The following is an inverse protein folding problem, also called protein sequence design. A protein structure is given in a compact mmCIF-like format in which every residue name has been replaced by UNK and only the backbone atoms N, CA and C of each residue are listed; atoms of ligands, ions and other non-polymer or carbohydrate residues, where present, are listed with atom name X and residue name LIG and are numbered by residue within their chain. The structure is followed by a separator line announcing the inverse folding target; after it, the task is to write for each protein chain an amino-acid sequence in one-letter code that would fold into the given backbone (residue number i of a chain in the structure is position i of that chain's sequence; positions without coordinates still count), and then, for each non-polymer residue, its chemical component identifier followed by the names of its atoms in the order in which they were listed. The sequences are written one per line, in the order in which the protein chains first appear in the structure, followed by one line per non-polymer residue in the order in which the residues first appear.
data_IF_887761944697
#
_entry.id   IF_887761944697
#
_cell.length_a   1.000
_cell.length_b   1.000
_cell.length_c   1.000
_cell.angle_alpha   90.00
_cell.angle_beta   90.00
_cell.angle_gamma   90.00
#
_symmetry.space_group_name_H-M   'P 1'
#
loop_
_entity.id
_entity.type
_entity.pdbx_description
1 polymer ?
#
# COMPACT_ATOMS: atom_id res chain seq x y z
N UNK A 1 22.30 -15.77 -9.40
CA UNK A 1 21.28 -14.77 -10.07
C UNK A 1 20.46 -15.72 -9.59
N UNK A 2 19.62 -14.89 -8.27
CA UNK A 2 18.10 -15.48 -7.90
C UNK A 2 17.16 -15.87 -8.92
N UNK A 3 16.25 -16.57 -9.24
CA UNK A 3 15.02 -16.94 -9.63
C UNK A 3 14.08 -16.79 -9.15
N UNK A 4 12.93 -16.02 -9.66
CA UNK A 4 11.51 -15.59 -9.28
C UNK A 4 10.93 -17.27 -8.81
N UNK A 5 10.19 -17.84 -8.04
CA UNK A 5 10.09 -18.50 -7.49
C UNK A 5 8.38 -19.08 -8.33
N UNK A 6 7.80 -17.95 -8.70
CA UNK A 6 6.72 -18.14 -9.52
C UNK A 6 6.73 -18.14 -11.31
N UNK A 7 7.82 -17.39 -11.51
CA UNK A 7 7.76 -17.27 -12.87
C UNK A 7 9.12 -18.25 -13.75
N UNK A 8 9.82 -17.95 -12.61
CA UNK A 8 11.37 -18.80 -13.35
C UNK A 8 12.49 -17.81 -13.52
N UNK A 9 11.63 -16.15 -14.08
CA UNK A 9 12.73 -15.42 -14.71
C UNK A 9 13.51 -15.34 -13.14
N UNK A 10 14.61 -14.58 -13.93
CA UNK A 10 15.85 -14.46 -13.36
C UNK A 10 15.57 -13.00 -13.26
N UNK A 11 15.91 -12.38 -11.46
CA UNK A 11 15.49 -11.41 -10.83
C UNK A 11 16.81 -11.22 -10.09
N UNK A 12 16.91 -9.75 -10.42
CA UNK A 12 18.05 -8.82 -9.58
C UNK A 12 18.04 -8.50 -8.14
N UNK A 13 16.40 -8.57 -7.70
CA UNK A 13 16.09 -8.18 -6.56
C UNK A 13 14.79 -9.10 -6.07
N UNK A 14 14.52 -8.80 -4.79
CA UNK A 14 13.40 -9.68 -4.02
C UNK A 14 11.92 -9.31 -4.32
N UNK A 15 11.70 -8.23 -5.72
CA UNK A 15 10.45 -8.27 -5.95
C UNK A 15 10.81 -8.77 -6.95
N UNK A 16 9.29 -9.68 -7.87
CA UNK A 16 9.11 -9.81 -9.13
C UNK A 16 8.13 -8.88 -9.94
N UNK A 17 8.62 -7.58 -9.95
CA UNK A 17 7.43 -7.06 -10.46
C UNK A 17 6.39 -7.73 -11.46
N UNK A 18 6.98 -8.31 -12.74
CA UNK A 18 5.62 -9.06 -13.31
C UNK A 18 4.72 -10.04 -12.58
N UNK A 19 5.19 -10.66 -11.48
CA UNK A 19 4.17 -11.75 -11.10
C UNK A 19 3.67 -10.77 -9.80
N UNK A 20 4.43 -9.76 -9.41
CA UNK A 20 3.21 -9.02 -7.95
C UNK A 20 2.31 -8.11 -8.56
N UNK A 21 2.70 -7.90 -10.18
CA UNK A 21 1.71 -6.56 -10.60
C UNK A 21 0.20 -8.17 -11.49
N UNK A 22 0.65 -8.98 -11.44
CA UNK A 22 -0.81 -9.36 -11.84
C UNK A 22 -1.43 -9.89 -10.72
N UNK A 23 -0.56 -9.99 -9.18
CA UNK A 23 -1.37 -10.35 -8.18
C UNK A 23 -2.34 -9.11 -7.55
N UNK A 24 -1.59 -7.82 -7.76
CA UNK A 24 -1.79 -6.68 -7.36
C UNK A 24 -3.68 -6.37 -8.75
N UNK A 25 -3.01 -6.70 -9.97
CA UNK A 25 -3.80 -6.36 -10.96
C UNK A 25 -5.43 -7.10 -10.08
N UNK A 26 -5.41 -8.47 -10.06
CA UNK A 26 -6.38 -9.19 -9.46
C UNK A 26 -7.13 -8.89 -8.17
N UNK A 27 -6.39 -7.80 -7.30
CA UNK A 27 -7.23 -7.88 -6.34
C UNK A 27 -7.72 -6.16 -6.42
N UNK A 28 -7.53 -5.44 -7.86
CA UNK A 28 -8.46 -4.65 -8.01
C UNK A 28 -9.63 -4.10 -7.67
N UNK A 29 -10.46 -5.36 -8.15
CA UNK A 29 -11.81 -5.18 -8.01
C UNK A 29 -12.09 -5.63 -6.55
N UNK A 30 -11.35 -5.75 -5.38
CA UNK A 30 -11.54 -6.19 -4.16
C UNK A 30 -11.56 -4.46 -3.07
N UNK A 31 -11.01 -3.58 -3.79
CA UNK A 31 -11.06 -2.30 -3.28
C UNK A 31 -11.44 -0.89 -4.11
N UNK A 32 -12.16 -0.42 -3.54
CA UNK A 32 -11.84 1.19 -4.26
C UNK A 32 -12.09 2.35 -2.64
N UNK A 33 -11.20 3.33 -3.56
CA UNK A 33 -11.22 4.72 -2.53
C UNK A 33 -12.84 5.51 -2.57
N UNK A 34 -13.23 5.38 -3.71
CA UNK A 34 -14.05 6.46 -4.24
C UNK A 34 -13.67 7.95 -4.76
N UNK A 35 -12.59 7.86 -5.06
CA UNK A 35 -11.77 8.43 -6.15
C UNK A 35 -11.22 8.14 -6.70
N UNK A 36 -11.65 7.83 -8.83
CA UNK A 36 -10.68 7.23 -9.68
C UNK A 36 -9.18 7.87 -9.48
N UNK A 37 -8.89 9.15 -9.42
CA UNK A 37 -7.63 9.42 -9.26
C UNK A 37 -6.70 9.13 -8.58
N UNK A 38 -6.92 8.84 -7.22
CA UNK A 38 -6.43 7.84 -6.31
C UNK A 38 -6.25 6.55 -6.77
N UNK A 39 -7.04 6.37 -7.19
CA UNK A 39 -6.88 4.48 -7.42
C UNK A 39 -5.84 4.72 -8.41
N UNK A 40 -6.06 5.20 -9.55
CA UNK A 40 -5.37 5.64 -10.75
C UNK A 40 -3.53 5.45 -10.17
N UNK A 41 -3.74 6.70 -9.37
CA UNK A 41 -2.33 6.85 -8.76
C UNK A 41 -1.61 5.36 -8.05
N UNK A 42 -2.48 5.08 -7.20
CA UNK A 42 -2.03 3.71 -6.05
C UNK A 42 -1.77 2.13 -6.86
N UNK A 43 -2.86 2.59 -7.67
CA UNK A 43 -2.84 0.99 -9.36
C UNK A 43 -1.09 1.51 -9.96
N UNK A 44 -1.21 2.25 -10.67
CA UNK A 44 0.12 2.28 -11.18
C UNK A 44 1.36 1.94 -9.81
N UNK A 45 1.54 2.70 -9.16
CA UNK A 45 2.73 2.15 -8.10
C UNK A 45 2.85 0.89 -7.71
N UNK A 46 1.50 0.20 -7.77
CA UNK A 46 1.35 -1.29 -7.73
C UNK A 46 1.67 -2.33 -8.67
N UNK A 47 1.31 -1.02 -10.18
CA UNK A 47 2.02 -2.04 -11.17
C UNK A 47 3.20 -1.68 -11.47
N UNK A 48 4.20 -0.88 -11.62
CA UNK A 48 4.78 -0.55 -12.06
C UNK A 48 6.26 -0.60 -11.21
N UNK A 49 5.90 -0.78 -10.10
CA UNK A 49 6.94 -0.58 -8.67
C UNK A 49 7.99 -1.79 -9.08
N UNK A 50 9.54 -1.61 -8.84
CA UNK A 50 10.48 -2.42 -9.11
C UNK A 50 11.02 -2.96 -7.59
N UNK A 51 10.53 -2.01 -6.54
CA UNK A 51 11.13 -2.78 -4.75
C UNK A 51 9.74 -2.74 -3.90
N UNK A 52 9.81 -3.20 -3.43
CA UNK A 52 8.73 -3.76 -2.28
C UNK A 52 8.35 -2.54 -1.68
N UNK A 53 9.36 -1.67 -0.92
CA UNK A 53 9.56 -0.17 0.00
C UNK A 53 8.83 0.74 -0.79
N UNK A 54 8.90 0.42 -2.18
CA UNK A 54 8.08 1.90 -2.57
C UNK A 54 6.82 1.67 -3.42
N UNK A 55 6.41 0.66 -2.59
CA UNK A 55 4.77 0.01 -2.96
C UNK A 55 3.90 1.22 -2.38
N UNK A 56 2.85 2.03 -2.70
CA UNK A 56 1.41 2.47 -2.14
C UNK A 56 0.87 1.33 -1.88
N UNK A 57 0.47 1.50 -0.55
CA UNK A 57 -0.35 0.26 -0.39
C UNK A 57 -1.88 0.59 -0.21
N UNK A 58 -2.90 0.61 -0.73
CA UNK A 58 -4.47 0.73 -0.24
C UNK A 58 -4.66 0.26 1.13
N UNK A 59 -4.89 0.99 2.33
CA UNK A 59 -5.63 0.55 3.57
C UNK A 59 -6.93 0.95 3.71
N UNK A 60 -8.01 -0.24 3.70
CA UNK A 60 -9.28 0.37 4.71
C UNK A 60 -9.30 0.51 5.87
N UNK A 61 -10.30 1.40 6.08
CA UNK A 61 -9.86 2.68 7.20
C UNK A 61 -10.29 1.56 8.25
N UNK A 62 -11.23 0.89 8.19
CA UNK A 62 -11.66 -0.47 8.67
C UNK A 62 -10.60 -1.11 9.55
N UNK A 63 -9.09 -0.87 8.75
CA UNK A 63 -7.81 -1.99 9.46
C UNK A 63 -7.22 -1.06 10.55
N UNK A 64 -7.73 -0.09 10.67
CA UNK A 64 -6.92 0.67 11.69
C UNK A 64 -7.66 0.60 13.18
N UNK A 65 -6.74 0.92 14.34
CA UNK A 65 -7.42 0.67 15.29
C UNK A 65 -6.99 1.96 16.45
N UNK A 66 -7.36 1.72 17.56
CA UNK A 66 -6.62 2.67 18.50
C UNK A 66 -6.48 4.18 17.88
N UNK A 67 -7.52 5.04 16.86
CA UNK A 67 -7.05 5.71 16.64
C UNK A 67 -7.21 7.19 17.33
N UNK A 68 -5.94 7.87 18.09
CA UNK A 68 -5.73 9.03 18.97
C UNK A 68 -5.06 10.14 18.10
N UNK A 69 -5.75 11.23 18.27
CA UNK A 69 -5.26 13.01 17.40
C UNK A 69 -4.16 13.10 18.47
N UNK A 70 -2.87 13.53 18.00
CA UNK A 70 -2.10 13.89 18.10
C UNK A 70 -2.10 15.03 18.51
N UNK A 71 -2.11 16.19 16.98
CA UNK A 71 -1.70 17.45 16.50
C UNK A 71 -2.84 17.70 15.67
N UNK A 72 -3.15 18.81 15.65
CA UNK A 72 -3.61 19.62 14.94
C UNK A 72 -2.45 20.54 13.67
N UNK A 73 -2.95 20.52 12.66
CA UNK A 73 -1.72 21.21 11.83
C UNK A 73 -2.67 22.31 10.78
N UNK A 74 -1.62 23.29 10.26
CA UNK A 74 -2.49 24.09 9.04
C UNK A 74 -2.98 23.43 8.17
N UNK A 75 -2.63 22.02 7.66
CA UNK A 75 -3.24 21.27 6.10
C UNK A 75 -4.08 20.04 6.99
N UNK A 76 -4.03 20.10 7.75
CA UNK A 76 -4.33 18.66 8.74
C UNK A 76 -4.58 18.24 10.22
N UNK A 77 -4.65 16.99 10.52
CA UNK A 77 -4.73 16.53 11.48
C UNK A 77 -4.00 15.39 12.03
N UNK A 78 -3.18 15.36 12.92
CA UNK A 78 -2.28 13.91 12.66
C UNK A 78 -2.96 12.99 13.76
N UNK A 79 -2.91 11.85 13.16
CA UNK A 79 -3.81 10.82 14.64
C UNK A 79 -2.60 9.53 14.72
N UNK A 80 -2.29 9.11 15.45
CA UNK A 80 -1.64 7.62 15.83
C UNK A 80 -2.77 6.66 16.10
N UNK A 81 -2.19 5.40 15.56
CA UNK A 81 -3.22 4.17 14.78
C UNK A 81 -2.49 2.64 15.11
N UNK A 82 -3.56 2.09 15.08
CA UNK A 82 -2.24 0.39 15.33
C UNK A 82 -2.62 0.06 13.39
N UNK A 83 -2.42 -0.32 12.63
CA UNK A 83 -2.47 -0.93 11.70
C UNK A 83 -2.84 -2.20 11.83
N UNK A 84 -3.52 -3.22 12.21
CA UNK A 84 -4.24 -4.22 11.90
C UNK A 84 -3.12 -5.39 11.85
N UNK A 85 -2.89 -5.59 10.03
CA UNK A 85 -1.93 -6.33 9.59
C UNK A 85 -0.79 -5.66 9.07
N UNK A 86 -0.62 -4.32 9.81
CA UNK A 86 0.81 -3.89 9.31
C UNK A 86 1.08 -4.02 7.67
N UNK A 87 2.10 -4.03 7.16
CA UNK A 87 2.66 -3.45 5.95
C UNK A 87 2.80 -4.69 5.03
N UNK A 88 2.66 -5.07 3.98
CA UNK A 88 3.29 -6.24 3.14
C UNK A 88 4.70 -6.14 3.53
N UNK A 89 5.26 -7.62 4.07
CA UNK A 89 6.46 -8.30 4.29
C UNK A 89 7.42 -8.01 3.30
N UNK A 90 8.35 -6.98 3.48
CA UNK A 90 9.28 -6.79 2.54
C UNK A 90 10.57 -7.96 2.54
N UNK A 91 10.61 -8.33 0.89
CA UNK A 91 11.93 -9.27 0.47
C UNK A 91 11.17 -10.38 -0.41
N UNK A 92 11.92 -11.44 -0.94
CA UNK A 92 11.56 -12.80 -1.47
C UNK A 92 10.01 -13.03 -0.34
N UNK A 93 9.05 -13.67 -1.71
CA UNK A 93 7.95 -14.06 -1.32
C UNK A 93 6.92 -13.17 -0.74
N UNK A 94 6.90 -12.12 -0.64
CA UNK A 94 6.02 -11.51 -0.20
C UNK A 94 4.57 -12.07 -0.60
N UNK A 95 4.30 -12.52 -1.34
CA UNK A 95 2.66 -13.35 -2.08
C UNK A 95 2.79 -14.74 -1.74
N UNK A 96 1.75 -14.83 -0.54
CA UNK A 96 1.68 -16.30 -0.41
C UNK A 96 1.01 -17.42 -0.95
N UNK A 97 1.60 -18.02 -1.68
CA UNK A 97 0.47 -18.95 -3.00
C UNK A 97 -0.42 -19.63 -2.49
N UNK A 98 -0.38 -20.34 -1.07
CA UNK A 98 -1.00 -21.43 -0.82
C UNK A 98 -2.84 -20.86 -0.49
N UNK A 99 -2.49 -19.43 0.15
CA UNK A 99 -3.46 -18.59 0.40
C UNK A 99 -4.36 -17.59 -0.54
N UNK A 100 -3.59 -17.09 -1.21
CA UNK A 100 -3.87 -16.32 -2.29
C UNK A 100 -3.86 -14.93 -1.92
N UNK A 101 -2.63 -14.45 -0.53
CA UNK A 101 -2.78 -13.45 -0.14
C UNK A 101 -1.27 -12.75 0.04
N UNK A 102 -1.29 -11.37 0.87
CA UNK A 102 0.34 -10.91 0.71
C UNK A 102 0.70 -11.56 2.24
N UNK A 103 1.80 -12.07 2.35
CA UNK A 103 2.02 -11.83 3.63
C UNK A 103 2.20 -10.61 4.70
N UNK A 104 2.11 -10.53 5.84
CA UNK A 104 2.47 -9.13 6.37
C UNK A 104 3.26 -9.09 7.57
N UNK A 105 4.11 -7.96 8.20
CA UNK A 105 4.72 -7.64 9.14
C UNK A 105 3.62 -7.65 10.75
N UNK A 106 2.75 -8.01 10.74
CA UNK A 106 2.16 -8.41 11.76
C UNK A 106 1.56 -6.77 12.25
N UNK A 107 0.81 -6.47 13.71
CA UNK A 107 0.28 -5.00 13.81
C UNK A 107 1.59 -4.26 14.49
N UNK A 108 1.31 -2.88 13.56
CA UNK A 108 2.21 -1.65 13.32
C UNK A 108 1.48 -0.49 13.58
N UNK A 109 2.20 0.06 14.61
CA UNK A 109 1.87 1.43 15.17
C UNK A 109 2.22 2.37 13.73
N UNK A 110 0.95 3.06 13.66
CA UNK A 110 1.83 4.33 12.17
C UNK A 110 0.87 5.98 13.14
N UNK A 111 1.52 6.61 11.94
CA UNK A 111 0.78 8.03 11.89
C UNK A 111 -0.06 8.00 10.71
N UNK A 112 -0.90 8.94 11.01
CA UNK A 112 -2.01 8.58 10.20
C UNK A 112 -2.75 10.20 9.91
N UNK A 113 -2.40 10.64 8.82
CA UNK A 113 -2.65 12.14 8.39
C UNK A 113 -3.98 12.14 7.74
N UNK A 114 -4.85 13.07 8.60
CA UNK A 114 -6.11 13.54 7.79
C UNK A 114 -5.42 15.18 7.41
N UNK A 115 -6.71 14.58 6.11
CA UNK A 115 -5.96 16.77 5.51
C UNK A 115 -7.84 17.29 5.73
N UNK A 116 -7.57 18.33 6.12
CA UNK A 116 -8.52 19.40 5.97
C UNK A 116 -9.06 19.57 4.48
N UNK A 117 -10.75 19.68 5.15
CA UNK A 117 -11.57 19.64 3.49
C UNK A 117 -11.04 18.33 2.61
N UNK A 118 -10.57 17.30 2.83
CA UNK A 118 -10.74 16.19 1.83
C UNK A 118 -12.37 15.76 1.30
N UNK A 119 -12.34 17.01 0.59
CA UNK A 119 -14.26 15.95 0.12
C UNK A 119 -13.28 15.02 -1.22
N UNK A 120 -12.75 16.00 -2.04
CA UNK A 120 -11.69 15.17 -3.19
C UNK A 120 -10.23 15.33 -3.22
N UNK A 121 -9.64 14.25 -3.60
CA UNK A 121 -8.22 14.41 -3.48
C UNK A 121 -7.55 15.66 -4.08
N UNK A 122 -7.22 16.81 -3.65
CA UNK A 122 -6.82 18.11 -4.23
C UNK A 122 -5.00 17.44 -4.78
N UNK A 123 -4.82 18.06 -5.72
CA UNK A 123 -3.03 17.83 -6.64
C UNK A 123 -2.94 18.31 -5.64
N UNK A 124 -2.49 19.20 -4.97
CA UNK A 124 -1.90 19.10 -3.47
C UNK A 124 -1.46 18.24 -2.80
N UNK A 125 -2.32 17.35 -2.61
CA UNK A 125 -2.66 16.34 -2.03
C UNK A 125 -1.43 14.80 -3.14
N UNK A 126 -2.07 15.02 -4.06
CA UNK A 126 -1.21 13.98 -5.24
C UNK A 126 0.02 14.14 -5.53
N UNK A 127 0.75 15.91 -4.90
CA UNK A 127 2.13 16.25 -5.13
C UNK A 127 2.83 15.73 -4.03
N UNK A 128 2.30 16.00 -2.53
CA UNK A 128 2.90 15.08 -1.33
C UNK A 128 3.20 13.81 -1.10
N UNK A 129 2.42 12.97 -1.55
CA UNK A 129 1.93 11.56 -2.23
C UNK A 129 2.81 11.25 -3.19
N UNK A 130 3.54 11.92 -3.97
CA UNK A 130 4.63 11.42 -5.02
C UNK A 130 5.81 11.30 -4.48
#
# INVERSE_FOLDING_TARGET
MNKCQECGRKDNFDYCKPCNSVHFRNNFIHWASGDSNLDKLIQNSQLNTTMSWRLIEWIEYSNLENIELIAHGGFGSVYKAIWKDGPIAVGKQAWNFNKSEWRRENKKEVAVKKFQNAINVSPDFLNEVR
#
